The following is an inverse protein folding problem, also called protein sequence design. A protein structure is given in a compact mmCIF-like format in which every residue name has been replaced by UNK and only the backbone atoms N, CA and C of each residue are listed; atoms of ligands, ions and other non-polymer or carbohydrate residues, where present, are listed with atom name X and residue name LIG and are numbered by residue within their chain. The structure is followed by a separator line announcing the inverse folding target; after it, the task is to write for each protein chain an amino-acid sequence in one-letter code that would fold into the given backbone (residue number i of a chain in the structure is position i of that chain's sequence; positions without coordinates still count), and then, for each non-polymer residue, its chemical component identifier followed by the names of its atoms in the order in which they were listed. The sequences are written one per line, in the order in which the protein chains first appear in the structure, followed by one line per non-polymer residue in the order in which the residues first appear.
data_IF_309174643977
#
_entry.id   IF_309174643977
#
_cell.length_a   1.000
_cell.length_b   1.000
_cell.length_c   1.000
_cell.angle_alpha   90.00
_cell.angle_beta   90.00
_cell.angle_gamma   90.00
#
_symmetry.space_group_name_H-M   'P 1'
#
loop_
_entity.id
_entity.type
_entity.pdbx_description
1 polymer ?
#
# COMPACT_ATOMS: atom_id res chain seq x y z
N UNK A 1 16.14 -18.06 19.80
CA UNK A 1 17.84 -17.98 19.15
C UNK A 1 17.20 -18.86 17.86
N UNK A 2 15.82 -19.27 17.38
CA UNK A 2 15.56 -20.07 15.89
C UNK A 2 14.90 -18.65 15.54
N UNK A 3 14.26 -17.77 16.02
CA UNK A 3 13.49 -16.56 15.33
C UNK A 3 14.11 -15.57 14.64
N UNK A 4 15.04 -15.28 15.73
CA UNK A 4 16.56 -13.89 15.39
C UNK A 4 17.55 -14.45 14.16
N UNK A 5 17.23 -15.97 13.73
CA UNK A 5 18.18 -16.08 12.91
C UNK A 5 17.29 -16.51 11.44
N UNK A 6 15.98 -16.99 11.44
CA UNK A 6 14.94 -16.66 10.51
C UNK A 6 14.62 -15.01 10.05
N UNK A 7 14.81 -14.22 10.84
CA UNK A 7 14.85 -13.30 10.60
C UNK A 7 16.18 -11.91 9.75
N UNK A 8 17.63 -12.86 9.66
CA UNK A 8 18.59 -12.87 9.48
C UNK A 8 18.32 -13.52 7.97
N UNK A 9 17.97 -14.37 7.58
CA UNK A 9 17.79 -15.00 6.19
C UNK A 9 16.64 -14.18 5.74
N UNK A 10 15.69 -13.88 5.95
CA UNK A 10 14.78 -13.38 5.36
C UNK A 10 15.28 -11.89 4.93
N UNK A 11 15.89 -11.00 5.77
CA UNK A 11 16.61 -9.86 5.49
C UNK A 11 18.00 -10.26 4.67
N UNK A 12 18.43 -11.53 4.30
CA UNK A 12 19.65 -11.33 3.36
C UNK A 12 19.06 -11.86 1.83
N UNK A 13 17.98 -12.65 1.51
CA UNK A 13 17.33 -12.91 0.63
C UNK A 13 17.15 -12.16 -0.75
N UNK A 14 16.77 -10.65 0.48
CA UNK A 14 16.00 -9.32 0.06
C UNK A 14 17.12 -8.69 -0.81
N UNK A 15 18.00 -8.90 -0.45
CA UNK A 15 19.25 -8.35 -0.78
C UNK A 15 20.20 -8.30 -1.66
N UNK A 16 19.42 -9.75 -2.53
CA UNK A 16 20.82 -9.84 -3.43
C UNK A 16 19.46 -10.29 -4.92
N UNK A 17 18.30 -9.87 -4.45
CA UNK A 17 17.45 -9.66 -5.83
C UNK A 17 17.13 -7.95 -6.38
N UNK A 18 17.94 -6.78 -5.88
CA UNK A 18 17.78 -5.75 -6.49
C UNK A 18 18.31 -5.49 -7.35
N UNK A 19 19.19 -6.21 -7.92
CA UNK A 19 19.67 -5.90 -9.61
C UNK A 19 18.65 -5.92 -10.53
N UNK A 20 17.35 -5.27 -10.32
CA UNK A 20 16.37 -5.44 -11.49
C UNK A 20 16.04 -4.33 -12.02
N UNK A 21 15.76 -3.45 -13.18
CA UNK A 21 15.24 -2.52 -13.89
C UNK A 21 15.37 -1.55 -13.41
N UNK A 22 16.74 -0.80 -13.45
CA UNK A 22 17.17 0.52 -14.10
C UNK A 22 16.22 0.56 -15.97
N UNK A 23 15.03 1.07 -15.36
CA UNK A 23 14.62 1.47 -16.95
C UNK A 23 15.96 2.32 -17.73
N UNK A 24 16.26 1.75 -18.77
CA UNK A 24 16.70 2.26 -19.43
C UNK A 24 16.95 3.72 -20.27
N UNK A 25 17.60 4.51 -19.52
CA UNK A 25 17.31 6.18 -19.77
C UNK A 25 17.04 7.06 -18.57
N UNK A 26 16.59 6.44 -17.20
CA UNK A 26 16.73 7.18 -16.17
C UNK A 26 17.75 8.11 -16.06
N UNK A 27 17.29 9.25 -15.75
CA UNK A 27 18.50 10.09 -14.91
C UNK A 27 19.31 9.64 -13.59
N UNK A 28 20.36 9.51 -13.67
CA UNK A 28 20.92 9.07 -12.31
C UNK A 28 21.59 10.62 -11.60
N UNK A 29 22.12 10.00 -10.33
CA UNK A 29 22.78 10.86 -9.37
C UNK A 29 24.17 10.95 -10.26
N UNK A 30 25.13 12.00 -9.91
CA UNK A 30 25.74 12.35 -10.28
C UNK A 30 26.72 11.59 -9.04
N UNK A 31 28.24 11.14 -9.45
CA UNK A 31 28.95 10.37 -8.36
C UNK A 31 29.57 11.33 -7.44
N UNK A 32 29.56 13.06 -7.58
CA UNK A 32 29.97 13.87 -6.90
C UNK A 32 28.27 13.91 -5.86
N UNK A 33 27.40 14.10 -6.22
CA UNK A 33 26.46 13.98 -5.33
C UNK A 33 26.42 12.69 -4.66
N UNK A 34 26.47 11.45 -5.05
CA UNK A 34 26.31 10.28 -4.36
C UNK A 34 27.36 9.64 -3.21
N UNK A 35 28.90 10.51 -3.60
CA UNK A 35 29.72 10.19 -2.44
C UNK A 35 29.28 11.43 -1.11
N UNK A 36 28.46 12.84 -1.52
CA UNK A 36 28.37 13.19 -0.78
C UNK A 36 27.31 12.61 0.35
N UNK A 37 26.45 12.01 -0.17
CA UNK A 37 24.84 11.57 0.20
C UNK A 37 25.53 10.35 1.10
N UNK A 38 26.42 9.70 0.77
CA UNK A 38 26.92 8.58 1.10
C UNK A 38 27.64 8.47 2.53
N UNK A 39 28.71 9.56 2.23
CA UNK A 39 29.09 10.42 3.38
C UNK A 39 28.18 11.04 4.54
N UNK A 40 27.06 11.77 4.58
CA UNK A 40 25.98 12.11 5.36
C UNK A 40 25.31 10.69 5.64
N UNK A 41 25.42 9.69 5.19
CA UNK A 41 24.60 8.44 5.48
C UNK A 41 25.51 7.77 6.77
N UNK A 42 26.37 7.87 5.94
CA UNK A 42 27.10 6.75 6.89
C UNK A 42 27.55 7.77 8.74
N UNK A 43 27.91 9.00 8.45
CA UNK A 43 28.20 9.75 9.88
C UNK A 43 26.97 9.44 10.62
N UNK A 44 25.76 9.33 10.15
CA UNK A 44 24.66 9.33 10.88
C UNK A 44 24.38 8.63 12.45
N UNK A 45 25.16 7.18 12.35
CA UNK A 45 25.54 6.20 13.08
C UNK A 45 25.97 5.07 13.02
N UNK A 46 26.39 4.29 13.94
CA UNK A 46 27.22 2.90 14.04
C UNK A 46 26.12 2.49 14.53
N UNK A 47 25.99 0.69 13.94
CA UNK A 47 25.42 -0.14 14.36
C UNK A 47 26.35 -0.83 15.39
N UNK A 48 26.07 -1.00 16.64
CA UNK A 48 26.87 -1.48 17.54
C UNK A 48 26.37 -2.77 18.28
N UNK A 49 26.87 -4.13 17.89
CA UNK A 49 26.53 -5.67 18.54
C UNK A 49 27.16 -5.12 20.01
N UNK A 50 26.39 -5.31 20.87
CA UNK A 50 27.19 -5.67 22.22
C UNK A 50 27.83 -7.00 22.42
N UNK A 51 29.00 -7.29 22.90
CA UNK A 51 29.77 -8.52 22.97
C UNK A 51 29.21 -9.57 23.49
N UNK A 52 28.33 -9.31 24.31
CA UNK A 52 27.62 -9.85 25.47
C UNK A 52 26.10 -10.55 24.64
N UNK A 53 26.12 -10.80 23.67
CA UNK A 53 25.20 -11.42 22.40
C UNK A 53 23.36 -10.37 23.01
N UNK A 54 23.41 -8.81 23.48
CA UNK A 54 22.18 -7.72 23.35
C UNK A 54 21.98 -7.84 21.66
N UNK A 55 20.62 -7.22 21.78
CA UNK A 55 20.19 -6.29 20.35
C UNK A 55 21.64 -5.49 19.48
N UNK A 56 21.76 -5.25 18.47
CA UNK A 56 22.30 -4.41 18.19
C UNK A 56 21.58 -3.23 17.99
N UNK A 57 22.67 -1.87 19.11
CA UNK A 57 21.68 -1.02 19.09
C UNK A 57 22.19 0.08 18.13
N UNK A 58 21.91 1.00 17.50
CA UNK A 58 22.62 1.85 16.45
C UNK A 58 22.76 3.30 17.65
N UNK A 59 24.25 3.81 17.54
CA UNK A 59 24.93 4.53 18.24
C UNK A 59 24.90 5.82 17.19
N UNK A 60 24.28 6.79 18.20
CA UNK A 60 24.53 8.20 17.21
C UNK A 60 25.80 8.65 16.64
N UNK A 61 26.42 9.05 15.80
CA UNK A 61 27.85 9.55 14.94
C UNK A 61 27.81 10.73 15.79
N UNK A 62 29.28 11.42 15.89
CA UNK A 62 29.68 12.33 15.87
C UNK A 62 28.97 13.28 15.19
N UNK A 63 28.45 14.96 15.52
CA UNK A 63 27.90 15.87 15.06
C UNK A 63 26.58 15.28 14.37
N UNK A 64 25.45 14.38 14.99
CA UNK A 64 24.73 13.36 14.36
C UNK A 64 23.68 14.82 14.16
N UNK A 65 23.19 15.55 14.86
CA UNK A 65 22.13 16.54 14.25
C UNK A 65 22.54 17.64 12.58
N UNK A 66 23.59 17.97 12.73
CA UNK A 66 24.44 18.44 11.67
C UNK A 66 24.22 17.14 10.43
N UNK A 67 24.34 16.37 10.31
CA UNK A 67 24.26 15.20 9.56
C UNK A 67 22.75 14.72 8.89
N UNK A 68 21.80 14.93 10.02
CA UNK A 68 21.04 15.46 9.72
C UNK A 68 20.13 16.33 8.93
N UNK A 69 20.31 17.44 9.49
CA UNK A 69 20.36 18.63 8.23
C UNK A 69 20.61 18.67 7.27
N UNK A 70 22.36 17.80 7.07
CA UNK A 70 22.42 17.86 5.91
C UNK A 70 21.92 16.85 4.53
N UNK A 71 21.29 15.99 5.70
CA UNK A 71 20.46 15.29 4.84
C UNK A 71 19.34 15.86 4.45
N UNK A 72 18.46 16.59 5.33
CA UNK A 72 17.59 16.97 5.27
C UNK A 72 17.54 18.26 3.99
N UNK A 73 18.83 18.70 4.43
CA UNK A 73 19.34 19.83 2.62
C UNK A 73 19.42 18.98 1.71
N UNK A 74 20.16 17.47 1.25
CA UNK A 74 19.92 16.75 0.13
C UNK A 74 18.62 16.35 -0.50
N UNK A 75 17.43 16.16 0.76
CA UNK A 75 16.25 15.92 0.27
C UNK A 75 15.14 17.51 -0.08
N UNK A 76 15.55 18.44 0.21
CA UNK A 76 14.88 20.28 -0.20
C UNK A 76 15.23 19.92 -1.26
N UNK A 77 17.05 19.42 -1.92
CA UNK A 77 16.91 20.11 -3.22
C UNK A 77 16.74 19.09 -4.49
N UNK A 78 16.29 17.72 -3.75
CA UNK A 78 16.05 16.78 -4.25
C UNK A 78 14.95 17.27 -5.98
N UNK A 79 14.98 16.71 -7.03
CA UNK A 79 14.07 17.15 -8.23
C UNK A 79 12.95 17.20 -7.85
N UNK A 80 12.29 17.50 -8.38
CA UNK A 80 10.05 17.57 -7.80
C UNK A 80 10.10 16.02 -8.39
N UNK A 81 10.22 15.87 -9.74
CA UNK A 81 9.51 14.74 -10.85
C UNK A 81 10.97 13.33 -10.69
N UNK A 82 12.07 13.65 -10.53
CA UNK A 82 12.85 12.51 -10.22
C UNK A 82 12.91 11.69 -9.02
N UNK A 83 13.19 12.77 -8.17
CA UNK A 83 13.23 12.22 -6.50
C UNK A 83 14.63 11.76 -6.35
N UNK A 84 15.94 11.82 -7.24
CA UNK A 84 16.45 10.25 -7.27
C UNK A 84 17.38 10.46 -6.09
N UNK A 85 17.30 11.35 -5.33
CA UNK A 85 17.94 11.47 -3.79
C UNK A 85 17.14 10.81 -3.05
N UNK A 86 15.60 11.27 -3.21
CA UNK A 86 14.95 9.82 -1.79
C UNK A 86 14.59 8.36 -2.48
N UNK A 87 14.18 8.31 -3.92
CA UNK A 87 14.75 6.69 -4.90
C UNK A 87 16.03 5.96 -3.93
N UNK A 88 17.35 7.05 -3.89
CA UNK A 88 18.30 5.87 -3.43
C UNK A 88 18.63 6.07 -1.88
N UNK A 89 18.00 6.84 -1.00
CA UNK A 89 18.07 6.45 0.43
C UNK A 89 16.54 5.51 0.53
N UNK A 90 15.78 5.01 -0.32
CA UNK A 90 14.96 4.00 0.06
C UNK A 90 15.67 2.96 -0.54
N UNK A 91 16.46 2.90 -1.28
CA UNK A 91 17.27 1.25 -2.33
C UNK A 91 18.18 1.53 -0.38
N UNK A 92 18.94 2.18 -0.42
CA UNK A 92 19.79 1.96 0.90
C UNK A 92 18.94 1.82 2.30
N UNK A 93 17.76 1.96 2.60
CA UNK A 93 17.01 1.75 3.51
C UNK A 93 17.15 2.71 4.63
N UNK A 94 17.56 3.77 4.17
CA UNK A 94 18.45 5.06 5.50
C UNK A 94 17.35 5.01 6.28
N UNK A 95 15.88 5.41 6.03
CA UNK A 95 14.74 5.50 6.80
C UNK A 95 14.45 4.17 8.09
N UNK A 96 14.99 2.88 7.72
CA UNK A 96 14.38 1.46 8.41
C UNK A 96 15.98 1.10 9.37
N UNK A 97 17.15 1.20 8.43
CA UNK A 97 17.95 1.41 9.29
C UNK A 97 18.94 2.21 10.03
N UNK A 98 18.40 3.76 9.86
CA UNK A 98 19.15 4.51 10.50
C UNK A 98 18.32 5.37 11.59
N UNK A 99 17.31 6.24 10.45
CA UNK A 99 16.40 7.67 11.11
C UNK A 99 15.84 6.89 12.36
N UNK A 100 14.68 5.64 12.33
CA UNK A 100 13.73 5.10 12.87
C UNK A 100 14.39 4.67 14.23
N UNK A 101 15.62 3.94 14.29
CA UNK A 101 16.70 3.37 14.93
C UNK A 101 17.01 4.57 16.08
N UNK A 102 17.42 5.36 15.56
CA UNK A 102 17.98 7.08 16.32
C UNK A 102 16.85 7.55 16.90
N UNK A 103 15.32 7.54 16.18
CA UNK A 103 14.16 8.33 16.71
C UNK A 103 13.58 7.30 17.80
N UNK A 104 13.89 5.95 17.71
CA UNK A 104 13.64 5.03 18.93
C UNK A 104 14.69 4.99 20.52
N UNK A 105 16.09 5.44 19.88
CA UNK A 105 17.01 5.06 21.08
C UNK A 105 17.28 6.58 21.26
N UNK A 106 17.11 7.58 20.74
CA UNK A 106 17.80 9.20 21.83
C UNK A 106 16.39 10.22 21.57
N UNK A 107 15.46 9.11 22.47
CA UNK A 107 14.20 9.96 22.65
C UNK A 107 14.23 11.19 23.48
N UNK A 108 15.22 11.21 23.89
CA UNK A 108 15.74 12.60 25.28
C UNK A 108 15.96 13.61 24.08
N UNK A 109 16.49 13.68 23.24
CA UNK A 109 17.59 14.57 22.86
C UNK A 109 16.50 15.39 21.64
N UNK A 110 15.78 16.25 21.73
CA UNK A 110 14.21 17.01 21.18
C UNK A 110 14.77 17.41 20.13
N UNK A 111 16.28 18.30 19.96
CA UNK A 111 16.52 18.88 18.62
C UNK A 111 17.04 17.68 17.86
N UNK A 112 17.38 16.40 17.54
CA UNK A 112 17.97 15.64 16.54
C UNK A 112 16.12 14.50 16.56
N UNK A 113 15.84 14.49 17.46
CA UNK A 113 13.99 14.19 17.35
C UNK A 113 13.40 14.93 16.00
N UNK A 114 13.31 16.14 16.37
CA UNK A 114 12.90 17.29 15.88
C UNK A 114 13.29 17.37 14.08
N UNK A 115 14.41 17.38 14.38
CA UNK A 115 14.98 17.04 12.85
C UNK A 115 15.27 15.65 12.27
N UNK A 116 15.46 14.91 12.79
CA UNK A 116 14.88 13.64 12.05
C UNK A 116 13.02 13.06 11.80
N UNK A 117 12.12 14.06 12.40
CA UNK A 117 10.87 13.82 11.75
C UNK A 117 10.51 14.80 11.15
N UNK A 118 11.41 16.03 10.50
CA UNK A 118 11.44 16.62 8.91
C UNK A 118 11.92 15.90 8.16
N UNK A 119 12.90 15.02 7.97
CA UNK A 119 13.39 14.39 6.93
C UNK A 119 12.15 13.27 6.98
N UNK A 120 11.58 12.59 7.77
CA UNK A 120 10.51 11.64 7.87
C UNK A 120 9.05 11.91 7.11
N UNK A 121 9.05 13.42 7.20
CA UNK A 121 7.59 14.17 6.43
C UNK A 121 8.15 14.08 5.33
N UNK A 122 9.44 14.65 4.69
CA UNK A 122 9.76 14.48 3.64
C UNK A 122 9.31 13.29 2.70
N UNK A 123 10.34 12.23 3.29
CA UNK A 123 10.32 10.93 3.16
C UNK A 123 9.09 10.27 2.44
N UNK A 124 8.29 10.59 3.24
CA UNK A 124 6.72 10.02 3.40
C UNK A 124 6.04 10.77 2.58
N UNK A 125 6.36 11.93 1.81
CA UNK A 125 5.40 12.93 0.78
C UNK A 125 4.84 11.70 -0.09
N UNK A 126 3.80 11.58 -0.66
CA UNK A 126 2.87 10.82 -2.08
C UNK A 126 3.56 11.57 -2.96
N UNK A 127 4.11 10.86 -3.98
CA UNK A 127 4.54 11.42 -5.37
C UNK A 127 3.54 12.24 -6.21
N UNK A 128 4.03 13.54 -6.34
CA UNK A 128 3.05 13.78 -7.51
C UNK A 128 3.16 12.83 -8.65
N UNK A 129 1.74 13.21 -9.32
CA UNK A 129 1.23 12.20 -10.37
C UNK A 129 2.52 12.27 -11.91
N UNK A 130 2.75 13.62 -11.79
CA UNK A 130 4.07 13.18 -12.78
C UNK A 130 5.62 12.83 -12.32
N UNK A 131 5.50 12.64 -11.54
CA UNK A 131 6.54 11.53 -11.05
C UNK A 131 7.32 10.75 -11.67
N UNK A 132 8.38 11.05 -12.27
CA UNK A 132 8.73 9.57 -12.82
C UNK A 132 9.03 7.97 -11.53
N UNK A 133 8.51 6.90 -12.32
CA UNK A 133 8.55 5.84 -11.49
C UNK A 133 7.65 6.03 -10.23
N UNK A 134 6.36 6.19 -10.00
CA UNK A 134 5.70 6.37 -9.31
C UNK A 134 5.19 5.08 -8.43
N UNK A 135 5.28 3.87 -9.41
CA UNK A 135 5.69 2.83 -8.48
C UNK A 135 6.39 1.95 -7.68
N UNK A 136 7.60 2.74 -7.99
CA UNK A 136 9.05 2.30 -6.79
C UNK A 136 8.97 3.27 -6.04
N UNK A 137 8.73 4.53 -6.10
CA UNK A 137 8.30 5.11 -4.85
C UNK A 137 7.14 5.05 -4.13
N UNK A 138 5.91 4.51 -4.56
CA UNK A 138 5.13 4.21 -3.42
C UNK A 138 5.67 2.27 -2.92
N UNK A 139 6.03 1.27 -3.68
CA UNK A 139 6.96 0.54 -2.55
C UNK A 139 7.73 1.20 -1.52
N UNK A 140 8.87 1.73 -1.90
CA UNK A 140 9.18 2.22 -0.74
C UNK A 140 8.87 2.89 0.34
N UNK A 141 7.58 4.03 0.16
CA UNK A 141 6.64 4.34 1.04
C UNK A 141 6.11 3.09 2.00
N UNK A 142 5.47 2.13 0.97
CA UNK A 142 4.70 0.83 1.74
C UNK A 142 5.71 0.36 3.03
N UNK A 143 7.44 0.21 2.30
CA UNK A 143 8.35 -0.52 3.27
C UNK A 143 8.20 0.57 4.26
N UNK A 144 7.77 1.77 4.35
CA UNK A 144 8.67 2.67 5.07
C UNK A 144 7.14 2.69 6.67
N UNK A 145 6.24 2.84 5.78
CA UNK A 145 4.81 2.13 6.74
C UNK A 145 4.99 0.78 7.82
N UNK A 146 5.02 -0.12 7.48
CA UNK A 146 5.82 -1.02 7.70
C UNK A 146 6.48 -0.96 8.81
N UNK A 147 7.60 -0.46 8.13
CA UNK A 147 8.78 -0.09 9.73
C UNK A 147 8.33 0.95 10.78
N UNK A 148 7.72 2.11 10.27
CA UNK A 148 6.89 2.74 11.38
C UNK A 148 5.80 2.21 12.59
N UNK A 149 5.42 0.87 11.99
CA UNK A 149 4.20 0.25 12.95
C UNK A 149 5.09 -0.43 13.51
N UNK A 150 5.99 -1.65 12.86
CA UNK A 150 6.81 -2.31 13.70
C UNK A 150 8.26 -1.53 14.65
N UNK A 151 8.14 -0.52 14.43
CA UNK A 151 9.33 -0.06 15.71
C UNK A 151 8.38 0.87 17.02
N UNK A 152 7.24 0.96 16.51
CA UNK A 152 6.30 1.51 17.40
C UNK A 152 6.39 2.98 17.25
N UNK A 153 6.72 3.69 16.02
CA UNK A 153 6.82 5.19 16.26
C UNK A 153 5.79 6.00 16.44
N UNK A 154 4.36 5.05 16.38
CA UNK A 154 3.46 6.39 16.33
C UNK A 154 3.14 6.93 18.25
N UNK A 155 3.08 5.67 19.33
CA UNK A 155 3.45 6.63 20.69
C UNK A 155 4.67 7.38 20.67
N UNK A 156 5.66 7.49 20.27
CA UNK A 156 7.04 8.49 20.35
C UNK A 156 6.02 9.61 19.96
N UNK A 157 5.33 9.56 18.94
CA UNK A 157 4.57 10.63 17.81
C UNK A 157 3.67 11.71 19.07
N UNK A 158 2.65 10.27 19.98
CA UNK A 158 2.00 10.84 20.50
C UNK A 158 2.04 12.09 21.86
N UNK A 159 3.89 11.26 22.07
CA UNK A 159 4.72 11.83 23.33
C UNK A 159 4.92 13.58 23.19
N UNK A 160 5.21 13.60 21.51
CA UNK A 160 5.27 14.78 21.10
C UNK A 160 4.45 15.78 21.13
N UNK A 161 3.03 15.63 21.45
CA UNK A 161 2.02 16.13 21.57
C UNK A 161 1.17 16.63 22.91
N UNK A 162 1.98 15.79 24.28
CA UNK A 162 1.81 15.90 25.57
C UNK A 162 1.24 17.68 26.01
N UNK A 163 2.76 17.50 26.04
CA UNK A 163 2.39 19.25 26.57
C UNK A 163 1.66 20.39 25.15
N UNK A 164 2.11 20.11 24.35
CA UNK A 164 1.40 21.54 23.41
C UNK A 164 -0.29 21.37 23.58
N UNK A 165 -0.33 19.90 23.62
CA UNK A 165 -2.40 19.50 23.48
C UNK A 165 -2.91 20.35 25.05
N UNK A 166 -1.90 19.97 25.96
CA UNK A 166 -2.44 20.55 27.43
C UNK A 166 -2.31 21.92 27.89
N UNK A 167 -1.65 22.31 26.78
CA UNK A 167 -2.19 24.69 26.68
C UNK A 167 -3.22 24.84 25.98
N UNK A 168 -3.76 25.64 26.90
CA UNK A 168 -4.74 26.28 25.89
C UNK A 168 -4.62 27.43 25.24
N UNK A 169 -5.16 28.59 24.10
CA UNK A 169 -5.29 29.60 23.54
C UNK A 169 -3.70 30.32 23.64
N UNK A 170 -3.87 31.45 23.90
CA UNK A 170 -2.56 32.31 24.02
C UNK A 170 -1.75 31.63 25.16
N UNK A 171 -1.54 30.51 25.87
CA UNK A 171 -0.70 29.67 26.88
C UNK A 171 0.71 28.96 25.67
N UNK A 172 -0.56 28.42 24.34
CA UNK A 172 0.72 27.67 23.12
C UNK A 172 1.33 28.71 22.69
N UNK A 173 3.18 28.20 22.57
CA UNK A 173 4.41 28.69 22.24
C UNK A 173 3.87 28.71 20.50
N UNK A 174 4.61 29.29 19.94
CA UNK A 174 5.18 29.07 18.36
C UNK A 174 6.09 27.88 17.90
N UNK A 175 6.65 26.97 18.95
CA UNK A 175 7.51 25.83 18.87
C UNK A 175 5.81 24.80 19.16
N UNK A 176 4.94 25.09 20.10
CA UNK A 176 4.07 24.25 20.03
C UNK A 176 3.40 23.76 18.72
N UNK A 177 2.53 24.93 18.45
CA UNK A 177 2.32 25.06 16.56
C UNK A 177 3.15 24.09 15.54
N UNK A 178 4.37 24.24 16.14
CA UNK A 178 5.48 23.55 14.83
C UNK A 178 5.37 21.79 15.16
N UNK A 179 5.36 21.34 16.81
CA UNK A 179 5.07 20.56 17.10
C UNK A 179 4.01 19.78 16.61
N UNK A 180 3.11 20.54 16.68
CA UNK A 180 1.74 19.81 16.45
C UNK A 180 1.55 19.70 14.80
N UNK A 181 2.31 20.37 14.21
CA UNK A 181 1.80 20.79 12.42
C UNK A 181 3.25 19.33 11.72
N UNK A 182 4.10 19.36 12.73
CA UNK A 182 5.07 18.32 12.04
C UNK A 182 4.51 17.09 12.60
N UNK A 183 3.87 16.42 13.52
CA UNK A 183 3.37 15.64 14.11
C UNK A 183 1.98 14.88 13.19
N UNK A 184 1.09 15.88 13.21
CA UNK A 184 -0.49 15.75 11.99
C UNK A 184 -0.12 15.47 10.97
N UNK A 185 1.19 16.10 10.62
CA UNK A 185 1.37 15.75 9.34
C UNK A 185 2.19 14.12 8.89
N UNK A 186 2.83 14.08 9.27
CA UNK A 186 3.55 12.72 9.48
C UNK A 186 2.68 11.56 9.44
N UNK A 187 1.40 12.03 10.60
CA UNK A 187 0.29 11.39 10.83
C UNK A 187 -0.77 11.40 9.71
N UNK A 188 -0.63 11.84 8.86
CA UNK A 188 -1.49 12.28 7.45
C UNK A 188 -0.51 11.84 6.55
N UNK A 189 0.88 12.16 6.22
CA UNK A 189 1.37 11.46 5.86
C UNK A 189 1.37 9.41 5.17
N UNK A 190 1.15 9.45 6.56
CA UNK A 190 1.68 7.72 6.80
C UNK A 190 0.13 6.96 6.22
N UNK A 191 -1.02 8.01 7.09
CA UNK A 191 -2.58 6.96 6.44
C UNK A 191 -3.09 7.45 4.46
N UNK A 192 -1.82 8.34 4.22
CA UNK A 192 -2.09 8.68 2.53
C UNK A 192 -1.29 7.59 1.90
N UNK A 193 -0.79 6.63 2.56
CA UNK A 193 -0.11 5.18 2.10
C UNK A 193 -0.35 4.19 1.69
N UNK A 194 -1.16 4.38 -0.32
CA UNK A 194 -2.13 3.09 -0.15
C UNK A 194 -1.66 1.88 0.35
N UNK A 195 -2.36 0.70 0.21
CA UNK A 195 -1.73 -0.74 0.29
C UNK A 195 -1.22 -1.43 -0.96
N UNK A 196 -0.69 -2.17 -0.63
CA UNK A 196 -0.21 -2.77 -2.13
C UNK A 196 -1.45 -4.06 -2.85
N UNK A 197 -1.71 -4.02 -4.20
CA UNK A 197 -2.52 -4.67 -4.53
C UNK A 197 -2.42 -6.06 -4.00
N UNK A 198 -3.60 -6.86 -3.18
CA UNK A 198 -2.96 -8.38 -3.54
C UNK A 198 -3.01 -9.15 -4.28
N UNK A 199 -2.76 -8.76 -5.42
CA UNK A 199 -2.28 -10.00 -6.70
C UNK A 199 -1.12 -9.65 -6.97
N UNK A 200 -0.45 -8.83 -6.32
CA UNK A 200 0.96 -8.45 -6.77
C UNK A 200 1.84 -8.58 -4.97
N UNK A 201 1.46 -9.55 -3.95
CA UNK A 201 1.93 -9.56 -2.98
C UNK A 201 1.95 -11.18 -3.15
N UNK A 202 3.18 -11.41 -2.42
CA UNK A 202 3.58 -13.22 -2.39
C UNK A 202 3.00 -13.49 -0.39
N UNK A 203 3.35 -14.39 0.16
CA UNK A 203 3.19 -15.12 1.43
C UNK A 203 4.01 -14.33 2.27
N UNK A 204 5.21 -14.05 1.45
CA UNK A 204 6.27 -13.41 2.58
C UNK A 204 6.11 -11.69 2.65
N UNK A 205 4.89 -11.50 1.61
CA UNK A 205 4.96 -9.77 1.73
C UNK A 205 3.19 -9.45 1.73
N UNK A 206 2.51 -10.51 2.28
CA UNK A 206 1.17 -10.40 2.54
C UNK A 206 0.66 -9.27 3.43
N UNK A 207 1.45 -8.63 4.50
CA UNK A 207 1.53 -7.85 5.00
C UNK A 207 1.41 -6.71 4.74
N UNK A 208 1.80 -6.51 3.72
CA UNK A 208 1.72 -4.78 2.57
C UNK A 208 0.31 -4.88 2.05
N UNK A 209 -0.93 -5.48 2.17
CA UNK A 209 -1.76 -5.27 0.95
C UNK A 209 -2.86 -5.26 2.58
N UNK A 210 -2.64 -5.53 3.85
CA UNK A 210 -3.51 -4.87 4.79
C UNK A 210 -2.48 -3.79 5.97
N UNK A 211 -1.75 -2.70 5.40
CA UNK A 211 -0.93 -1.89 6.55
C UNK A 211 -1.81 -1.09 6.61
N UNK A 212 -3.04 -0.68 6.06
CA UNK A 212 -3.70 0.84 6.22
C UNK A 212 -4.86 0.30 7.73
N UNK A 213 -5.17 -1.18 7.39
CA UNK A 213 -5.81 -1.77 9.18
C UNK A 213 -5.06 -1.66 10.04
N UNK A 214 -3.51 -2.12 9.17
CA UNK A 214 -2.69 -2.29 11.13
C UNK A 214 -2.38 -0.94 11.96
N UNK A 215 -1.98 0.18 10.75
CA UNK A 215 -1.85 1.35 10.85
C UNK A 215 -3.44 1.75 11.30
N UNK A 216 -4.36 1.39 11.49
CA UNK A 216 -5.54 2.41 11.62
C UNK A 216 -5.91 1.61 13.42
N UNK A 217 -5.75 0.33 13.69
CA UNK A 217 -5.73 -0.30 14.58
C UNK A 217 -4.51 0.31 15.89
N UNK A 218 -3.36 0.63 15.38
CA UNK A 218 -2.38 1.55 15.90
C UNK A 218 -2.60 2.60 16.58
N UNK A 219 -3.56 3.27 15.54
CA UNK A 219 -4.04 4.84 15.70
C UNK A 219 -4.62 4.68 16.83
N UNK A 220 -6.00 3.54 17.22
CA UNK A 220 -6.82 3.69 17.81
C UNK A 220 -5.81 3.30 19.08
N UNK A 221 -5.03 2.16 19.51
CA UNK A 221 -4.57 1.58 20.63
C UNK A 221 -3.86 2.65 21.13
N UNK A 222 -2.93 3.96 20.27
CA UNK A 222 -2.54 5.22 20.87
C UNK A 222 -3.08 6.65 21.07
N UNK A 223 -4.28 6.18 21.30
CA UNK A 223 -5.46 6.98 21.01
C UNK A 223 -5.53 8.47 19.96
N UNK A 224 -4.85 8.32 18.85
CA UNK A 224 -4.77 9.18 18.11
C UNK A 224 -6.36 9.56 17.74
N UNK A 225 -7.31 8.66 17.64
CA UNK A 225 -8.48 9.42 17.32
C UNK A 225 -8.93 10.63 17.86
N UNK A 226 -8.95 10.11 19.35
CA UNK A 226 -9.08 10.61 20.51
C UNK A 226 -8.79 12.27 20.50
N UNK A 227 -7.57 12.31 20.18
CA UNK A 227 -6.63 13.31 20.05
C UNK A 227 -7.25 13.95 18.89
N UNK A 228 -8.03 13.17 18.01
CA UNK A 228 -8.18 14.55 16.56
C UNK A 228 -9.83 14.52 17.07
N UNK A 229 -10.59 13.96 17.55
CA UNK A 229 -11.64 14.48 18.23
C UNK A 229 -11.03 15.63 18.70
N UNK A 230 -10.71 15.85 19.95
CA UNK A 230 -10.19 17.47 20.83
C UNK A 230 -9.69 18.23 20.12
N UNK A 231 -9.22 18.25 18.72
CA UNK A 231 -9.02 19.11 17.92
C UNK A 231 -9.93 19.25 17.36
N UNK A 232 -11.34 18.72 16.82
CA UNK A 232 -12.03 19.02 16.02
C UNK A 232 -13.35 20.02 17.11
N UNK A 233 -13.52 19.42 18.24
CA UNK A 233 -14.00 20.10 19.88
C UNK A 233 -13.80 21.82 19.19
N UNK A 234 -12.74 22.03 19.00
CA UNK A 234 -12.35 23.60 19.50
C UNK A 234 -11.67 24.35 17.59
N UNK A 235 -12.67 23.15 16.82
CA UNK A 235 -12.60 24.22 15.28
C UNK A 235 -12.70 24.70 14.95
N UNK A 236 -13.50 26.04 15.76
CA UNK A 236 -14.26 26.93 15.48
C UNK A 236 -13.08 27.80 15.65
N UNK A 237 -12.31 27.54 16.93
CA UNK A 237 -11.09 28.70 17.29
C UNK A 237 -10.66 29.37 16.02
N UNK A 238 -9.78 30.69 15.77
CA UNK A 238 -9.17 31.17 14.73
C UNK A 238 -7.69 30.54 14.43
N UNK A 239 -7.28 30.25 15.81
CA UNK A 239 -5.92 29.23 16.12
C UNK A 239 -6.04 27.92 15.60
N UNK A 240 -6.67 27.51 15.44
CA UNK A 240 -7.12 26.13 15.11
C UNK A 240 -7.70 26.03 13.63
N UNK A 241 -7.79 27.38 12.92
CA UNK A 241 -8.37 27.20 11.52
C UNK A 241 -7.41 26.38 10.61
N UNK A 242 -6.23 26.49 10.80
CA UNK A 242 -5.30 25.79 9.97
C UNK A 242 -5.24 24.00 9.43
N UNK A 243 -6.21 23.58 10.99
CA UNK A 243 -6.03 22.16 11.08
C UNK A 243 -7.32 21.66 10.51
N UNK A 244 -8.52 22.35 10.38
CA UNK A 244 -9.66 22.15 9.81
C UNK A 244 -9.48 20.80 8.53
N UNK A 245 -8.86 21.43 7.58
CA UNK A 245 -8.31 20.49 6.19
C UNK A 245 -7.66 19.28 6.36
N UNK A 246 -6.56 19.24 7.55
CA UNK A 246 -6.07 18.61 8.00
C UNK A 246 -6.82 17.03 8.81
N UNK A 247 -7.33 17.77 9.60
CA UNK A 247 -8.21 16.41 10.60
C UNK A 247 -9.42 15.86 9.43
N UNK A 248 -10.22 16.93 8.62
CA UNK A 248 -10.48 16.29 7.53
C UNK A 248 -10.25 15.20 6.45
N UNK A 249 -8.94 15.92 5.97
CA UNK A 249 -8.32 14.58 5.71
C UNK A 249 -7.90 13.16 6.08
N UNK A 250 -7.55 13.69 7.48
CA UNK A 250 -6.78 12.36 8.45
C UNK A 250 -8.57 11.49 8.37
N UNK A 251 -9.63 11.72 8.61
CA UNK A 251 -10.87 11.18 8.87
C UNK A 251 -11.15 10.70 7.73
N UNK A 252 -10.75 11.52 6.78
CA UNK A 252 -11.21 10.79 4.92
C UNK A 252 -10.62 9.89 4.99
N UNK A 253 -8.85 9.78 5.10
CA UNK A 253 -8.36 8.88 4.64
C UNK A 253 -8.63 7.17 5.39
N UNK A 254 -8.52 7.83 7.19
CA UNK A 254 -9.02 6.79 7.87
C UNK A 254 -10.46 6.04 7.51
N UNK A 255 -11.27 6.50 6.73
CA UNK A 255 -12.80 6.14 6.25
C UNK A 255 -12.87 5.44 5.06
N UNK A 256 -11.56 5.69 3.98
CA UNK A 256 -11.41 4.80 2.57
C UNK A 256 -11.45 4.07 2.36
N UNK A 257 -10.82 3.21 3.73
CA UNK A 257 -10.39 1.39 3.73
C UNK A 257 -11.75 1.23 4.30
N UNK A 258 -12.57 1.35 4.30
CA UNK A 258 -14.27 0.99 4.72
C UNK A 258 -15.64 1.49 3.86
N UNK A 259 -16.44 0.52 4.17
CA UNK A 259 -17.45 1.15 3.42
C UNK A 259 -18.88 1.34 4.29
N UNK A 260 -19.46 2.57 4.42
CA UNK A 260 -20.15 2.93 5.58
C UNK A 260 -21.22 2.30 5.64
N UNK A 261 -21.50 0.93 4.86
CA UNK A 261 -22.90 -0.27 5.09
C UNK A 261 -22.65 -0.67 5.78
N UNK A 262 -21.27 -1.51 5.13
CA UNK A 262 -20.45 -2.35 6.39
C UNK A 262 -20.21 -2.40 7.81
N UNK A 263 -19.88 -0.88 8.07
CA UNK A 263 -19.76 -0.30 9.38
C UNK A 263 -20.45 -0.24 10.24
N UNK A 264 -22.25 0.00 9.75
CA UNK A 264 -22.91 -0.16 10.23
C UNK A 264 -23.82 -0.95 10.40
N UNK A 265 -23.67 -2.22 9.74
CA UNK A 265 -23.53 -3.80 9.59
C UNK A 265 -23.12 -4.37 10.84
N UNK A 266 -21.80 -3.97 11.26
CA UNK A 266 -21.19 -4.66 11.91
C UNK A 266 -21.38 -3.81 13.67
N UNK A 267 -21.75 -2.33 13.57
CA UNK A 267 -22.39 -1.80 14.73
C UNK A 267 -23.28 -2.35 15.03
N UNK A 268 -24.35 -2.33 14.34
CA UNK A 268 -25.67 -3.21 14.91
C UNK A 268 -26.15 -4.45 15.21
N UNK A 269 -25.06 -5.04 15.04
CA UNK A 269 -24.91 -6.54 15.22
C UNK A 269 -24.00 -7.03 16.57
N UNK A 270 -23.05 -5.87 16.88
CA UNK A 270 -22.35 -5.65 18.31
C UNK A 270 -23.39 -4.77 19.59
N UNK A 271 -24.29 -4.48 19.29
CA UNK A 271 -25.80 -3.27 19.81
C UNK A 271 -26.19 -4.90 19.87
N UNK A 272 -26.74 -5.24 19.08
CA UNK A 272 -27.67 -6.74 19.71
C UNK A 272 -27.12 -7.86 20.15
N UNK A 273 -25.81 -7.98 19.56
CA UNK A 273 -25.21 -8.80 20.89
C UNK A 273 -24.68 -8.21 22.36
N UNK A 274 -24.78 -7.05 22.70
CA UNK A 274 -24.48 -6.56 24.12
C UNK A 274 -26.20 -6.77 24.43
N UNK A 275 -26.86 -6.34 23.81
CA UNK A 275 -28.19 -6.54 24.20
C UNK A 275 -29.13 -8.39 25.11
N UNK A 276 -28.50 -8.69 24.69
CA UNK A 276 -28.82 -10.26 24.94
C UNK A 276 -27.97 -10.83 26.14
N UNK A 277 -27.35 -9.85 26.63
CA UNK A 277 -26.16 -9.94 27.94
C UNK A 277 -26.94 -9.81 29.65
N UNK A 278 -28.28 -9.48 29.56
CA UNK A 278 -29.06 -9.56 30.73
C UNK A 278 -30.16 -10.50 31.23
N UNK A 279 -29.88 -11.31 31.96
CA UNK A 279 -30.64 -12.32 32.39
C UNK A 279 -31.90 -12.08 33.11
N UNK A 280 -32.92 -11.51 32.72
CA UNK A 280 -34.46 -11.27 33.03
C UNK A 280 -34.98 -12.96 33.11
N UNK A 281 -35.35 -13.16 34.35
CA UNK A 281 -35.98 -14.68 34.13
C UNK A 281 -37.43 -14.27 33.98
N UNK A 282 -37.78 -15.41 33.02
CA UNK A 282 -38.83 -15.75 33.37
C UNK A 282 -39.83 -16.86 32.21
N UNK A 283 -39.58 -17.60 31.65
CA UNK A 283 -40.09 -18.56 30.39
C UNK A 283 -41.54 -18.49 29.98
N UNK A 284 -41.46 -18.25 28.33
CA UNK A 284 -42.82 -18.79 27.79
C UNK A 284 -42.63 -19.06 26.33
N UNK A 285 -43.10 -20.10 26.00
CA UNK A 285 -42.85 -21.10 24.65
C UNK A 285 -43.75 -20.44 23.34
N UNK A 286 -43.17 -20.08 22.54
CA UNK A 286 -43.40 -20.59 21.02
C UNK A 286 -42.41 -19.75 20.13
N UNK A 287 -42.67 -19.80 18.70
CA UNK A 287 -42.23 -21.25 18.28
C UNK A 287 -41.16 -20.75 17.30
N UNK A 288 -40.18 -22.15 16.93
CA UNK A 288 -38.81 -22.51 16.06
C UNK A 288 -38.85 -20.88 15.11
N UNK A 289 -37.69 -20.17 15.54
CA UNK A 289 -37.15 -18.81 14.66
C UNK A 289 -36.15 -19.51 14.35
N UNK A 290 -36.30 -19.76 12.96
CA UNK A 290 -34.35 -20.40 12.09
C UNK A 290 -33.49 -19.34 12.34
N UNK A 291 -32.67 -19.72 12.85
CA UNK A 291 -31.15 -19.31 12.95
C UNK A 291 -31.04 -18.52 11.35
N UNK A 292 -30.93 -16.94 10.77
CA UNK A 292 -30.39 -16.56 9.98
C UNK A 292 -28.92 -16.28 10.02
N UNK A 293 -28.31 -17.48 9.03
CA UNK A 293 -27.02 -17.41 9.18
C UNK A 293 -26.28 -16.53 7.81
N UNK A 294 -25.75 -14.95 8.30
CA UNK A 294 -25.39 -14.44 7.74
C UNK A 294 -23.49 -14.45 7.54
N UNK A 295 -23.20 -15.49 8.07
CA UNK A 295 -21.95 -16.55 7.89
C UNK A 295 -22.06 -17.69 6.80
N UNK A 296 -23.46 -17.81 6.53
CA UNK A 296 -23.21 -19.04 5.45
C UNK A 296 -23.60 -18.66 3.51
N UNK A 297 -23.46 -17.64 3.14
CA UNK A 297 -23.44 -16.95 1.59
C UNK A 297 -22.46 -16.93 1.05
N UNK A 298 -20.93 -16.90 1.33
CA UNK A 298 -19.85 -17.05 0.41
C UNK A 298 -19.72 -18.33 -0.38
N UNK A 299 -19.94 -19.23 0.89
CA UNK A 299 -19.19 -20.98 0.96
C UNK A 299 -20.49 -21.93 -0.21
N UNK A 300 -22.30 -21.65 0.30
CA UNK A 300 -23.13 -21.61 -0.37
C UNK A 300 -23.29 -21.09 -1.87
N UNK A 301 -23.07 -20.20 -1.98
CA UNK A 301 -22.31 -19.30 -3.66
C UNK A 301 -21.28 -19.75 -4.45
N UNK A 302 -20.74 -20.22 -3.76
CA UNK A 302 -19.08 -20.85 -4.44
C UNK A 302 -19.62 -22.28 -4.98
N UNK A 303 -20.56 -23.21 -3.98
CA UNK A 303 -21.22 -24.29 -4.35
C UNK A 303 -21.74 -24.21 -5.15
N UNK A 304 -22.69 -23.15 -5.32
CA UNK A 304 -23.55 -23.35 -6.03
C UNK A 304 -23.37 -22.74 -7.62
N UNK A 305 -22.44 -21.53 -7.53
CA UNK A 305 -21.32 -21.77 -8.93
C UNK A 305 -20.46 -22.74 -9.49
N UNK A 306 -20.17 -23.19 -8.88
CA UNK A 306 -19.05 -24.28 -8.66
C UNK A 306 -20.02 -25.62 -9.11
N UNK A 307 -21.36 -26.00 -8.88
CA UNK A 307 -22.41 -26.64 -8.95
C UNK A 307 -22.73 -25.94 -10.72
N UNK A 308 -22.62 -25.17 -10.82
CA UNK A 308 -23.24 -24.03 -12.19
C UNK A 308 -22.29 -24.19 -13.44
N UNK A 309 -21.28 -23.96 -12.51
CA UNK A 309 -19.69 -24.67 -13.97
C UNK A 309 -19.41 -25.67 -14.42
N UNK A 310 -19.85 -26.69 -13.26
CA UNK A 310 -19.91 -27.88 -14.23
C UNK A 310 -21.21 -28.74 -14.66
N UNK A 311 -22.01 -27.75 -14.30
CA UNK A 311 -23.00 -27.98 -15.47
C UNK A 311 -22.35 -27.75 -16.88
N UNK A 312 -21.99 -26.91 -16.86
CA UNK A 312 -21.36 -25.97 -18.54
C UNK A 312 -19.95 -27.53 -18.95
N UNK A 313 -19.34 -27.77 -17.88
CA UNK A 313 -18.07 -28.58 -17.56
C UNK A 313 -18.57 -29.71 -17.58
N UNK A 314 -19.33 -29.86 -17.90
CA UNK A 314 -20.11 -31.54 -18.06
C UNK A 314 -20.63 -32.32 -19.48
N UNK A 315 -19.43 -31.41 -20.29
CA UNK A 315 -18.87 -32.04 -21.82
C UNK A 315 -18.04 -33.08 -21.17
N UNK A 316 -18.77 -34.02 -20.88
CA UNK A 316 -18.06 -35.74 -20.91
C UNK A 316 -17.87 -36.37 -19.30
N UNK A 317 -18.90 -37.08 -18.99
CA UNK A 317 -18.65 -37.78 -17.94
C UNK A 317 -17.56 -39.22 -17.79
N UNK A 318 -16.77 -39.00 -19.17
CA UNK A 318 -15.52 -40.04 -19.32
C UNK A 318 -14.36 -39.30 -18.84
N UNK A 319 -13.24 -40.44 -18.93
CA UNK A 319 -11.54 -39.68 -18.45
C UNK A 319 -11.58 -38.90 -19.55
N UNK A 320 -10.15 -38.01 -19.71
CA UNK A 320 -10.01 -37.32 -20.64
C UNK A 320 -9.07 -37.90 -21.47
N UNK A 321 -8.78 -39.62 -21.47
CA UNK A 321 -8.49 -40.40 -22.61
C UNK A 321 -9.59 -40.61 -23.53
N UNK A 322 -10.45 -40.02 -23.22
CA UNK A 322 -12.15 -41.01 -24.04
C UNK A 322 -11.72 -40.20 -25.69
N UNK A 323 -11.06 -40.92 -26.62
CA UNK A 323 -10.97 -40.14 -28.05
C UNK A 323 -12.11 -40.20 -29.20
N UNK A 324 -13.25 -39.82 -28.52
CA UNK A 324 -14.61 -39.79 -29.77
C UNK A 324 -13.68 -37.99 -30.37
N UNK A 325 -14.67 -38.39 -31.76
CA UNK A 325 -14.39 -37.35 -33.12
C UNK A 325 -15.64 -37.11 -33.51
N UNK A 326 -16.49 -36.00 -33.42
CA UNK A 326 -17.40 -35.94 -34.15
C UNK A 326 -17.14 -34.61 -35.72
N UNK A 327 -17.60 -35.03 -36.75
CA UNK A 327 -17.30 -34.17 -37.43
C UNK A 327 -18.45 -33.23 -37.67
N UNK A 328 -19.09 -32.16 -37.50
CA UNK A 328 -19.44 -30.94 -38.38
C UNK A 328 -19.95 -30.84 -39.76
N UNK A 329 -20.55 -30.90 -39.93
CA UNK A 329 -20.46 -29.99 -41.96
C UNK A 329 -21.32 -28.80 -41.78
N UNK A 330 -20.55 -27.68 -41.77
CA UNK A 330 -21.33 -26.68 -42.29
C UNK A 330 -21.78 -26.11 -42.95
N UNK A 331 -22.95 -25.59 -43.48
CA UNK A 331 -23.83 -25.07 -44.40
C UNK A 331 -23.54 -24.60 -45.57
N UNK A 332 -22.06 -24.15 -45.48
CA UNK A 332 -21.24 -23.91 -46.70
C UNK A 332 -20.42 -25.26 -47.34
N UNK A 333 -20.71 -26.69 -46.76
CA UNK A 333 -19.99 -27.56 -46.96
C UNK A 333 -18.48 -27.98 -46.28
N UNK A 334 -18.60 -26.91 -45.71
CA UNK A 334 -17.04 -27.06 -45.11
C UNK A 334 -16.93 -28.53 -43.74
N UNK A 335 -16.29 -29.07 -43.90
CA UNK A 335 -16.32 -30.24 -42.58
C UNK A 335 -15.18 -29.72 -41.89
N UNK A 336 -15.85 -29.71 -40.16
CA UNK A 336 -14.90 -29.31 -38.80
C UNK A 336 -14.98 -30.80 -38.05
N UNK A 337 -14.08 -31.15 -37.83
CA UNK A 337 -13.70 -32.30 -36.90
C UNK A 337 -13.61 -31.67 -34.99
N UNK A 338 -14.44 -32.40 -34.61
CA UNK A 338 -13.93 -31.78 -33.27
C UNK A 338 -13.60 -33.38 -31.96
N UNK A 339 -12.77 -33.18 -31.61
CA UNK A 339 -12.09 -34.38 -30.88
C UNK A 339 -12.35 -34.24 -29.17
N UNK A 340 -12.73 -32.79 -28.90
CA UNK A 340 -12.69 -32.31 -27.48
C UNK A 340 -13.96 -31.74 -26.85
N UNK A 341 -15.07 -32.57 -26.31
CA UNK A 341 -16.28 -32.32 -26.14
C UNK A 341 -15.98 -31.52 -24.75
N UNK A 342 -15.57 -31.38 -24.21
CA UNK A 342 -15.01 -30.47 -22.75
C UNK A 342 -14.98 -29.29 -22.50
N UNK A 343 -14.91 -28.79 -24.07
CA UNK A 343 -14.42 -27.05 -24.00
C UNK A 343 -15.75 -26.37 -24.48
N UNK A 344 -16.06 -25.48 -24.51
CA UNK A 344 -16.86 -24.41 -25.07
C UNK A 344 -16.63 -24.00 -26.13
N UNK A 345 -17.73 -23.78 -26.93
CA UNK A 345 -17.78 -23.23 -28.55
C UNK A 345 -16.77 -22.19 -28.36
N UNK A 346 -16.66 -21.58 -27.55
CA UNK A 346 -15.77 -20.07 -28.20
C UNK A 346 -13.77 -20.36 -27.48
N UNK A 347 -14.03 -21.59 -26.76
CA UNK A 347 -12.25 -22.28 -27.59
C UNK A 347 -11.63 -23.36 -28.19
N UNK A 348 -12.82 -23.48 -28.62
CA UNK A 348 -12.27 -24.07 -29.99
C UNK A 348 -11.44 -23.89 -31.42
N UNK A 349 -10.42 -23.88 -31.24
CA UNK A 349 -9.49 -23.50 -32.28
C UNK A 349 -9.30 -24.34 -32.79
N UNK A 350 -10.07 -24.08 -34.10
CA UNK A 350 -9.83 -25.48 -35.35
C UNK A 350 -8.20 -25.39 -35.71
N UNK A 351 -7.65 -26.86 -35.49
CA UNK A 351 -6.61 -27.28 -35.29
C UNK A 351 -6.95 -27.56 -37.26
N UNK A 352 -6.52 -26.61 -38.06
CA UNK A 352 -6.46 -26.99 -39.41
C UNK A 352 -5.72 -28.16 -39.82
N UNK A 353 -6.02 -29.43 -40.21
CA UNK A 353 -5.12 -30.15 -40.51
C UNK A 353 -3.61 -29.63 -41.24
N UNK A 354 -2.40 -29.67 -40.15
CA UNK A 354 -1.35 -29.55 -41.14
C UNK A 354 -1.06 -30.58 -42.40
N UNK A 355 -0.91 -30.65 -43.23
CA UNK A 355 -0.89 -31.03 -44.41
C UNK A 355 1.26 -31.58 -44.15
N UNK A 356 1.17 -32.91 -44.06
CA UNK A 356 2.67 -32.93 -44.11
C UNK A 356 3.45 -32.22 -44.99
N UNK A 357 3.82 -30.94 -45.04
CA UNK A 357 4.66 -30.17 -46.06
C UNK A 357 6.27 -30.94 -45.97
N UNK A 358 6.09 -31.88 -46.94
CA UNK A 358 7.74 -32.53 -47.68
C UNK A 358 8.81 -31.60 -47.33
N UNK A 359 9.80 -31.03 -46.93
CA UNK A 359 10.66 -30.20 -46.53
C UNK A 359 11.66 -30.26 -47.82
N UNK A 360 11.51 -29.11 -48.94
CA UNK A 360 12.13 -28.30 -49.80
C UNK A 360 12.32 -26.92 -49.64
N UNK A 361 13.42 -27.53 -50.01
CA UNK A 361 14.94 -26.50 -49.19
C UNK A 361 14.65 -24.96 -50.22
N UNK A 362 14.32 -23.35 -49.78
CA UNK A 362 14.39 -22.27 -50.51
C UNK A 362 13.24 -21.67 -50.22
N UNK A 363 13.88 -20.20 -50.15
CA UNK A 363 12.67 -19.09 -50.72
C UNK A 363 11.59 -18.77 -49.49
N UNK A 364 11.73 -17.08 -48.97
CA UNK A 364 11.20 -16.77 -48.17
C UNK A 364 9.38 -16.24 -48.62
N UNK A 365 9.00 -16.37 -48.12
CA UNK A 365 7.43 -15.85 -48.81
C UNK A 365 6.09 -15.59 -47.72
N UNK A 366 5.64 -14.55 -47.12
CA UNK A 366 5.06 -13.99 -46.45
C UNK A 366 3.78 -14.43 -45.87
N UNK A 367 3.35 -15.05 -44.81
CA UNK A 367 1.98 -15.61 -44.65
C UNK A 367 0.98 -14.34 -44.01
N UNK A 368 0.24 -14.77 -44.64
CA UNK A 368 -1.16 -13.28 -44.63
C UNK A 368 -1.58 -13.55 -43.20
N UNK A 369 -1.38 -12.42 -42.15
CA UNK A 369 -2.14 -12.44 -41.10
C UNK A 369 -3.67 -12.66 -41.09
N UNK A 370 -4.85 -13.38 -40.97
CA UNK A 370 -5.62 -13.81 -40.65
C UNK A 370 -6.40 -12.74 -39.47
N UNK A 371 -6.88 -11.45 -39.57
CA UNK A 371 -7.62 -10.57 -39.25
C UNK A 371 -8.92 -11.16 -38.26
N UNK A 372 -8.66 -11.52 -37.09
CA UNK A 372 -9.93 -11.75 -36.17
C UNK A 372 -10.95 -10.80 -35.90
N UNK A 373 -10.74 -9.68 -35.69
CA UNK A 373 -11.82 -8.52 -36.10
C UNK A 373 -12.87 -8.38 -36.92
N UNK A 374 -12.92 -9.47 -38.19
CA UNK A 374 -13.87 -8.96 -39.21
C UNK A 374 -15.35 -10.05 -39.19
N UNK A 375 -15.07 -11.16 -37.90
CA UNK A 375 -16.18 -11.98 -37.01
C UNK A 375 -16.80 -11.55 -36.79
N UNK A 376 -16.86 -10.69 -35.36
CA UNK A 376 -17.32 -10.32 -34.14
C UNK A 376 -17.36 -9.11 -33.82
N UNK A 377 -17.62 -8.21 -35.05
CA UNK A 377 -17.78 -6.62 -35.01
C UNK A 377 -19.08 -6.40 -34.63
N UNK A 378 -20.21 -6.18 -33.71
CA UNK A 378 -20.95 -5.66 -32.84
C UNK A 378 -20.82 -4.25 -32.95
N UNK A 379 -21.45 -3.25 -33.56
CA UNK A 379 -21.39 -1.68 -32.88
C UNK A 379 -21.92 -1.38 -31.86
N UNK A 380 -20.65 -0.65 -31.13
CA UNK A 380 -21.09 0.27 -30.46
C UNK A 380 -19.97 1.52 -30.04
N UNK A 381 -20.92 2.56 -29.97
CA UNK A 381 -19.82 3.77 -29.57
C UNK A 381 -19.71 3.93 -28.40
N UNK A 382 -18.81 4.50 -28.18
CA UNK A 382 -17.82 4.72 -26.85
C UNK A 382 -17.91 5.68 -26.77
N UNK A 383 -18.79 7.10 -26.16
CA UNK A 383 -18.40 8.10 -25.74
C UNK A 383 -17.47 8.59 -24.68
N UNK A 384 -17.04 9.71 -25.08
CA UNK A 384 -16.00 10.20 -24.07
C UNK A 384 -16.24 10.77 -22.74
N UNK A 385 -16.31 10.93 -21.50
CA UNK A 385 -16.43 11.99 -20.58
C UNK A 385 -16.37 10.95 -19.21
N UNK A 386 -15.44 11.86 -18.51
CA UNK A 386 -14.97 12.10 -17.24
C UNK A 386 -13.90 12.48 -16.89
N UNK A 387 -14.04 13.71 -17.31
CA UNK A 387 -12.90 14.82 -16.37
C UNK A 387 -13.09 15.17 -15.00
N UNK A 388 -12.56 13.83 -13.98
CA UNK A 388 -12.53 14.85 -12.73
C UNK A 388 -11.17 15.73 -12.30
N UNK A 389 -11.70 16.83 -12.55
CA UNK A 389 -10.60 18.06 -11.82
C UNK A 389 -10.52 17.70 -10.51
N UNK A 390 -9.69 17.45 -9.58
CA UNK A 390 -9.39 16.82 -8.36
C UNK A 390 -8.95 18.34 -7.81
N UNK A 391 -9.88 18.94 -7.14
CA UNK A 391 -9.43 20.19 -6.26
C UNK A 391 -8.19 19.88 -5.10
N UNK A 392 -7.57 18.73 -5.19
CA UNK A 392 -6.57 18.54 -4.64
C UNK A 392 -5.14 19.40 -5.27
N UNK A 393 -5.21 19.56 -6.54
CA UNK A 393 -3.88 20.94 -6.55
C UNK A 393 -3.90 21.99 -5.51
N UNK A 394 -4.78 22.63 -5.74
CA UNK A 394 -4.32 23.84 -4.67
C UNK A 394 -3.81 23.46 -3.01
N UNK A 395 -4.21 22.24 -2.41
CA UNK A 395 -3.39 22.43 -1.30
C UNK A 395 -2.18 22.26 -1.33
N UNK A 396 -1.78 20.96 -1.91
CA UNK A 396 -0.42 20.83 -2.06
C UNK A 396 0.43 21.61 -2.17
N UNK A 397 0.19 21.99 -3.27
CA UNK A 397 0.82 23.43 -3.77
C UNK A 397 1.27 24.36 -2.56
N UNK A 398 0.24 24.49 -1.51
CA UNK A 398 0.70 25.78 -0.38
C UNK A 398 1.06 24.98 1.13
N UNK A 399 0.74 23.64 1.13
CA UNK A 399 1.23 22.41 2.32
C UNK A 399 3.29 23.18 2.29
N UNK A 400 3.40 22.57 0.73
CA UNK A 400 4.93 22.60 -0.01
C UNK A 400 5.55 24.01 -0.26
N UNK A 401 4.65 25.32 0.29
CA UNK A 401 5.20 26.12 0.58
C UNK A 401 5.31 26.70 1.85
N UNK A 402 4.50 25.94 2.79
CA UNK A 402 4.54 26.90 4.47
C UNK A 402 6.38 25.72 4.50
N UNK A 403 6.50 24.81 3.95
CA UNK A 403 7.65 23.98 4.33
C UNK A 403 9.22 24.46 4.14
N UNK A 404 8.63 25.23 2.91
CA UNK A 404 9.74 26.31 2.85
C UNK A 404 10.18 27.48 3.24
N UNK A 405 9.69 28.09 4.27
CA UNK A 405 10.06 29.11 5.21
C UNK A 405 10.37 28.75 6.71
N UNK A 406 10.53 27.33 6.82
CA UNK A 406 11.17 27.30 8.02
C UNK A 406 12.62 25.80 8.26
#
# INVERSE_FOLDING_TARGET
MAEAAEEREELEDFAVSSEEEAAAGEPQLDAAMMNELLLVCSNLGMLRVPAGGGAPVLMRGEDCEQWVHDLQRAVRRDHAQHRLVAKQLGRWRVLQKKLLPLLVHHQHDWSLVFSILKVLVMLTMKPPRDSSNVAQQLKFLRQYKHEFLRRGVVPIMMSILVEPLARHGSARTPQDFLNMEIVLTLLRNLLAIPNEDPRFVTSTTAHFSHLQEDLIWTLHQENVYEMLLLFAQDIEAPENREWNLLIMEMIDLTLDCSQPKAVVAYAKKQLATQSEGQPASAPSPAPARKPAPVGGDLLAKLNSEKSASALHQSGSRRHSNFGGVLTMVGSTGRTTVVSDFSKTVYDQVPQAAKKPVSRRRGKKSAAPVIDIQEIFGGKGRVTESDEYVSFWQLYTQRAGSLICMV
#
